data_IF_145057107710
#
_entry.id   IF_145057107710
#
_cell.length_a   1.000
_cell.length_b   1.000
_cell.length_c   1.000
_cell.angle_alpha   90.00
_cell.angle_beta   90.00
_cell.angle_gamma   90.00
#
_symmetry.space_group_name_H-M   'P 1'
#
loop_
_entity.id
_entity.type
_entity.pdbx_description
1 polymer ?
#
# COMPACT_ATOMS: atom_id res chain seq x y z
N UNK A 1 14.85 7.75 -20.74
CA UNK A 1 14.52 7.37 -19.15
C UNK A 1 15.38 6.43 -18.62
N UNK A 2 15.21 6.49 -16.78
CA UNK A 2 16.12 5.92 -16.31
C UNK A 2 15.89 4.55 -16.45
N UNK A 3 14.35 3.96 -16.61
CA UNK A 3 14.01 2.82 -17.02
C UNK A 3 14.90 1.78 -18.46
N UNK A 4 15.11 2.66 -18.77
CA UNK A 4 15.60 2.00 -20.25
C UNK A 4 16.72 1.56 -20.02
N UNK A 5 17.57 1.76 -18.78
CA UNK A 5 18.85 1.37 -18.08
C UNK A 5 18.92 -0.30 -17.55
N UNK A 6 17.71 -0.83 -17.17
CA UNK A 6 17.35 -1.44 -15.92
C UNK A 6 16.41 -2.64 -16.93
N UNK A 7 17.73 -3.95 -16.48
CA UNK A 7 17.15 -4.90 -16.96
C UNK A 7 16.31 -6.33 -17.08
N UNK A 8 16.44 -5.92 -15.89
CA UNK A 8 14.96 -6.75 -15.20
C UNK A 8 13.65 -5.60 -15.30
N UNK A 9 12.77 -6.50 -15.46
CA UNK A 9 11.70 -5.64 -15.48
C UNK A 9 11.25 -5.29 -13.95
N UNK A 10 11.44 -6.43 -12.83
CA UNK A 10 11.15 -6.19 -11.73
C UNK A 10 11.88 -5.10 -11.03
N UNK A 11 12.61 -4.59 -11.58
CA UNK A 11 13.68 -3.32 -11.12
C UNK A 11 13.36 -1.94 -11.64
N UNK A 12 12.54 -1.88 -12.21
CA UNK A 12 11.96 -0.92 -13.07
C UNK A 12 11.10 0.22 -12.23
N UNK A 13 11.53 1.12 -12.18
CA UNK A 13 10.62 2.68 -11.70
C UNK A 13 9.26 2.68 -12.44
N UNK A 14 8.47 2.16 -11.41
CA UNK A 14 6.79 1.78 -11.50
C UNK A 14 6.29 3.55 -11.41
N UNK A 15 7.36 4.10 -10.60
CA UNK A 15 6.85 5.48 -10.54
C UNK A 15 6.24 6.62 -10.70
N UNK A 16 6.89 6.24 -12.64
CA UNK A 16 6.33 7.21 -13.46
C UNK A 16 5.17 6.89 -14.21
N UNK A 17 4.99 5.08 -14.34
CA UNK A 17 3.69 4.77 -15.20
C UNK A 17 2.68 5.12 -14.94
N UNK A 18 2.13 5.50 -15.72
CA UNK A 18 0.28 5.95 -15.27
C UNK A 18 -0.49 5.05 -15.08
N UNK A 19 -0.35 4.01 -15.68
CA UNK A 19 -0.86 2.90 -15.33
C UNK A 19 -0.62 2.46 -13.52
N UNK A 20 0.34 2.50 -13.23
CA UNK A 20 1.18 1.90 -12.13
C UNK A 20 0.33 2.78 -10.34
N UNK A 21 0.44 2.12 -9.16
CA UNK A 21 -0.30 2.56 -7.84
C UNK A 21 0.30 4.33 -8.05
N UNK A 22 0.76 5.03 -8.32
CA UNK A 22 1.28 5.92 -8.10
C UNK A 22 0.32 6.99 -8.77
N UNK A 23 0.56 8.38 -8.13
CA UNK A 23 -0.13 9.52 -8.75
C UNK A 23 1.13 10.66 -8.97
N UNK A 24 1.40 11.04 -10.07
CA UNK A 24 1.94 12.29 -10.42
C UNK A 24 1.63 13.21 -9.55
N UNK A 25 2.61 14.27 -8.82
CA UNK A 25 2.38 15.83 -8.80
C UNK A 25 3.07 16.55 -10.03
N UNK A 26 2.47 17.81 -9.70
CA UNK A 26 2.33 18.84 -10.93
C UNK A 26 3.78 19.77 -10.34
N UNK A 27 4.57 20.05 -10.78
CA UNK A 27 5.65 21.33 -11.13
C UNK A 27 4.94 22.79 -10.96
N UNK A 28 5.21 23.44 -9.64
CA UNK A 28 4.73 24.79 -9.28
C UNK A 28 5.32 25.80 -10.17
N UNK A 29 5.27 26.66 -11.21
CA UNK A 29 5.95 27.28 -11.69
C UNK A 29 6.22 28.55 -10.84
N UNK A 30 7.40 29.53 -11.56
CA UNK A 30 7.67 30.82 -10.55
C UNK A 30 6.42 31.84 -10.98
N UNK A 31 6.06 32.49 -10.08
CA UNK A 31 4.31 33.42 -9.70
C UNK A 31 3.60 32.90 -10.53
N UNK A 32 3.10 31.30 -10.41
CA UNK A 32 1.97 30.74 -10.44
C UNK A 32 0.79 31.68 -9.92
N UNK A 33 -0.32 31.78 -10.43
CA UNK A 33 -1.47 32.49 -9.65
C UNK A 33 -2.21 31.37 -8.98
N UNK A 34 -2.30 30.32 -9.36
CA UNK A 34 -2.64 29.03 -8.80
C UNK A 34 -1.43 28.12 -8.40
N UNK A 35 -0.34 28.75 -7.81
CA UNK A 35 0.34 27.33 -6.81
C UNK A 35 0.04 26.75 -5.90
N UNK A 36 -0.57 28.04 -4.57
CA UNK A 36 -1.21 27.59 -3.35
C UNK A 36 -2.56 26.17 -3.59
N UNK A 37 -3.29 25.99 -5.09
CA UNK A 37 -4.14 25.27 -5.50
C UNK A 37 -3.35 23.92 -5.83
N UNK A 38 -2.41 24.53 -6.48
CA UNK A 38 -1.42 23.08 -7.04
C UNK A 38 -0.73 22.06 -5.94
N UNK A 39 -0.31 23.06 -4.55
CA UNK A 39 0.25 22.48 -3.74
C UNK A 39 -0.70 22.01 -2.91
N UNK A 40 -1.59 22.04 -2.51
CA UNK A 40 -3.35 21.57 -1.92
C UNK A 40 -3.61 20.25 -2.77
N UNK A 41 -3.56 20.29 -4.06
CA UNK A 41 -3.79 19.17 -5.08
C UNK A 41 -2.48 18.32 -4.43
N UNK A 42 -1.14 18.78 -4.57
CA UNK A 42 0.03 17.93 -4.55
C UNK A 42 0.10 17.29 -3.29
N UNK A 43 -0.38 17.86 -2.59
CA UNK A 43 0.07 17.46 -0.64
C UNK A 43 -1.07 15.98 -1.14
N UNK A 44 -2.01 15.82 -1.54
CA UNK A 44 -2.95 14.50 -1.50
C UNK A 44 -2.34 13.79 -2.32
N UNK A 45 -2.05 13.92 -3.31
CA UNK A 45 -1.24 13.17 -4.25
C UNK A 45 -0.04 12.20 -3.53
N UNK A 46 0.58 13.07 -2.40
CA UNK A 46 1.71 12.62 -1.98
C UNK A 46 0.89 11.63 -0.56
N UNK A 47 0.07 12.24 -0.14
CA UNK A 47 -0.57 11.36 1.39
C UNK A 47 -1.30 9.80 0.16
N UNK A 48 -1.98 9.85 -1.20
CA UNK A 48 -2.11 9.23 -1.65
C UNK A 48 -0.77 7.58 -1.70
N UNK A 49 0.49 8.66 -2.22
CA UNK A 49 1.33 8.06 -2.09
C UNK A 49 1.85 7.56 -1.47
N UNK A 50 2.12 8.24 -0.24
CA UNK A 50 2.26 7.46 1.13
C UNK A 50 1.41 6.39 1.60
N UNK A 51 0.34 6.18 1.61
CA UNK A 51 -0.44 5.29 1.50
C UNK A 51 -0.59 3.67 0.69
N UNK A 52 0.02 4.22 -0.54
CA UNK A 52 0.24 2.88 -1.29
C UNK A 52 1.63 2.12 -0.70
N UNK A 53 2.63 2.81 -0.52
CA UNK A 53 4.10 3.04 0.02
C UNK A 53 3.44 1.80 1.45
N UNK A 54 2.80 2.36 2.29
CA UNK A 54 2.39 1.44 3.33
C UNK A 54 1.71 0.72 3.25
N UNK A 55 0.60 0.21 2.59
CA UNK A 55 -0.17 -0.96 1.89
C UNK A 55 0.85 -1.89 1.15
N UNK A 56 1.96 -1.58 0.28
CA UNK A 56 2.77 -2.30 -0.11
C UNK A 56 4.02 -3.12 1.16
N UNK A 57 3.95 -2.18 1.76
CA UNK A 57 4.85 -2.52 3.04
C UNK A 57 4.23 -3.87 3.92
N UNK A 58 2.58 -3.30 4.19
CA UNK A 58 1.76 -4.53 4.59
C UNK A 58 1.54 -5.83 3.79
N UNK A 59 2.13 -5.78 2.49
CA UNK A 59 1.83 -7.04 2.03
C UNK A 59 0.17 -7.36 1.25
N UNK A 60 -0.30 -5.40 0.89
CA UNK A 60 -1.53 -5.74 0.29
C UNK A 60 -1.30 -6.11 -1.15
N UNK A 61 -1.92 -6.91 -1.63
CA UNK A 61 -2.15 -7.32 -3.27
C UNK A 61 -1.92 -6.06 -4.53
N UNK A 62 -1.13 -6.08 -5.00
CA UNK A 62 -0.72 -4.56 -6.16
C UNK A 62 -2.27 -4.74 -6.78
N UNK A 63 -2.69 -5.64 -7.49
CA UNK A 63 -3.87 -5.79 -8.21
C UNK A 63 -5.30 -4.59 -7.21
N UNK A 64 -5.44 -5.11 -5.91
CA UNK A 64 -6.17 -3.97 -5.59
C UNK A 64 -6.02 -3.13 -5.01
N UNK A 65 -4.76 -2.17 -4.81
CA UNK A 65 -3.96 -1.38 -4.92
C UNK A 65 -4.49 -0.54 -6.26
N UNK A 66 -4.28 -1.17 -7.31
CA UNK A 66 -4.98 -0.80 -8.71
C UNK A 66 -6.02 -0.70 -8.81
N UNK A 67 -6.71 -1.38 -8.47
CA UNK A 67 -7.99 -1.91 -8.51
C UNK A 67 -9.04 -0.32 -7.52
N UNK A 68 -8.63 -0.27 -6.37
CA UNK A 68 -8.95 1.21 -5.55
C UNK A 68 -8.71 2.53 -6.29
N UNK A 69 -7.69 2.54 -6.94
CA UNK A 69 -6.72 3.65 -7.85
C UNK A 69 -7.89 3.98 -8.77
N UNK A 70 -8.12 2.80 -9.55
CA UNK A 70 -9.30 2.89 -10.77
C UNK A 70 -10.15 2.95 -10.34
N UNK A 71 -10.95 2.76 -9.39
CA UNK A 71 -12.41 2.72 -9.13
C UNK A 71 -13.09 3.92 -8.23
N UNK A 72 -11.97 4.76 -7.47
CA UNK A 72 -12.17 5.51 -6.52
C UNK A 72 -11.56 7.06 -7.54
N UNK A 73 -10.32 6.95 -7.84
CA UNK A 73 -9.70 8.22 -8.55
C UNK A 73 -9.69 8.08 -10.11
N UNK A 74 -9.71 7.06 -10.90
CA UNK A 74 -9.38 7.20 -11.99
C UNK A 74 -10.73 7.48 -12.79
N UNK A 75 -11.74 6.63 -12.36
CA UNK A 75 -13.10 6.48 -13.01
C UNK A 75 -13.68 7.91 -12.74
N UNK A 76 -14.14 8.41 -11.35
CA UNK A 76 -14.64 9.38 -10.70
C UNK A 76 -14.16 11.11 -11.42
N UNK A 77 -12.52 10.83 -11.62
CA UNK A 77 -11.60 12.11 -11.78
C UNK A 77 -12.43 12.32 -13.26
N UNK A 78 -12.49 11.08 -14.05
CA UNK A 78 -12.31 11.47 -15.96
C UNK A 78 -14.22 11.75 -15.89
N UNK A 79 -15.25 11.14 -15.10
CA UNK A 79 -16.31 11.49 -15.09
C UNK A 79 -16.54 12.80 -14.37
N UNK A 80 -16.04 13.16 -13.43
CA UNK A 80 -15.75 14.91 -13.21
C UNK A 80 -15.52 15.62 -14.39
N UNK A 81 -14.40 15.28 -14.61
CA UNK A 81 -14.08 16.44 -15.62
C UNK A 81 -15.10 16.17 -16.87
N UNK A 82 -15.34 15.15 -17.68
CA UNK A 82 -16.18 15.04 -18.53
C UNK A 82 -18.16 16.12 -18.52
N UNK A 83 -18.29 15.96 -17.02
CA UNK A 83 -19.76 16.72 -16.56
C UNK A 83 -19.63 18.66 -15.83
N UNK A 84 -17.88 18.22 -15.29
CA UNK A 84 -17.92 19.73 -14.77
C UNK A 84 -16.82 20.80 -15.00
N UNK A 85 -15.91 20.10 -15.97
CA UNK A 85 -14.76 20.38 -16.48
C UNK A 85 -13.11 19.72 -15.07
N UNK A 86 -11.95 20.78 -15.00
CA UNK A 86 -11.08 20.59 -14.47
C UNK A 86 -11.17 21.87 -13.38
N UNK A 87 -11.69 20.94 -12.50
CA UNK A 87 -12.19 21.65 -10.99
C UNK A 87 -10.99 21.08 -9.32
N UNK A 88 -10.15 21.83 -9.25
CA UNK A 88 -9.31 21.30 -7.74
C UNK A 88 -10.00 20.77 -7.29
N UNK A 89 -11.01 21.37 -6.47
CA UNK A 89 -11.91 20.90 -5.21
C UNK A 89 -12.67 19.81 -5.54
N UNK A 90 -12.92 19.47 -6.98
CA UNK A 90 -13.62 18.06 -6.99
C UNK A 90 -12.69 17.07 -7.21
N UNK A 91 -11.60 17.34 -7.84
CA UNK A 91 -10.41 16.39 -6.80
C UNK A 91 -10.15 16.23 -6.17
N UNK A 92 -9.67 17.43 -5.09
CA UNK A 92 -9.38 17.33 -3.75
C UNK A 92 -10.57 16.35 -2.94
N UNK A 93 -11.42 16.66 -3.08
CA UNK A 93 -12.87 15.09 -2.73
C UNK A 93 -12.88 13.78 -3.14
N UNK A 94 -12.51 13.06 -4.29
CA UNK A 94 -12.67 12.23 -4.88
C UNK A 94 -11.08 11.79 -4.39
N UNK A 95 -9.84 12.33 -4.01
CA UNK A 95 -8.69 11.90 -3.17
C UNK A 95 -8.79 11.32 -1.75
N UNK A 96 -9.33 12.37 -1.51
CA UNK A 96 -10.01 12.48 0.26
C UNK A 96 -10.60 11.03 0.78
N UNK A 97 -11.43 10.60 -0.55
CA UNK A 97 -12.41 9.96 -0.16
C UNK A 97 -11.00 8.93 -1.00
N UNK A 98 -10.56 8.26 -1.47
CA UNK A 98 -9.92 7.03 -2.46
C UNK A 98 -8.88 6.93 -1.20
N UNK A 99 -8.31 8.22 -0.17
CA UNK A 99 -6.76 7.57 0.57
C UNK A 99 -8.16 7.18 2.10
N UNK A 100 -9.11 7.55 2.33
CA UNK A 100 -10.18 6.78 3.34
C UNK A 100 -9.97 5.30 3.38
N UNK A 101 -10.77 5.39 1.76
CA UNK A 101 -10.52 3.58 1.44
C UNK A 101 -9.82 3.00 1.65
N UNK A 102 -8.61 3.24 1.04
CA UNK A 102 -7.28 2.50 1.33
C UNK A 102 -7.09 2.61 2.58
N UNK A 103 -7.01 3.76 3.66
CA UNK A 103 -6.75 3.44 4.88
C UNK A 103 -7.43 1.79 5.54
N UNK A 104 -8.84 2.25 5.13
CA UNK A 104 -9.83 1.21 5.70
C UNK A 104 -9.81 -0.20 5.55
N UNK A 105 -9.07 -0.44 3.68
CA UNK A 105 -8.39 -1.62 3.57
C UNK A 105 -7.31 -1.71 4.34
N UNK A 106 -6.23 -1.81 4.14
CA UNK A 106 -5.10 -1.56 5.06
C UNK A 106 -5.41 -1.86 6.71
N UNK A 107 -6.22 -0.87 7.01
CA UNK A 107 -6.76 -1.95 8.61
C UNK A 107 -7.34 -2.97 9.09
N UNK A 108 -8.26 -3.29 7.87
CA UNK A 108 -9.07 -4.39 8.10
C UNK A 108 -8.07 -5.84 7.95
N UNK A 109 -7.14 -5.69 6.92
CA UNK A 109 -6.37 -6.27 6.79
C UNK A 109 -4.89 -6.86 7.44
N UNK A 110 -4.63 -5.94 8.39
CA UNK A 110 -4.34 -5.97 9.76
C UNK A 110 -4.69 -6.47 10.92
N UNK A 111 -5.81 -6.05 10.86
CA UNK A 111 -6.98 -6.58 12.10
C UNK A 111 -6.89 -8.43 11.85
N UNK A 112 -7.33 -8.30 10.71
CA UNK A 112 -7.18 -9.97 10.25
C UNK A 112 -5.97 -10.63 10.62
N UNK A 113 -4.64 -10.33 10.27
CA UNK A 113 -3.43 -10.70 10.38
C UNK A 113 -3.26 -10.97 11.93
N UNK A 114 -3.64 -9.83 12.89
CA UNK A 114 -3.67 -10.00 14.69
C UNK A 114 -4.31 -10.53 14.88
N UNK A 115 -5.69 -11.10 14.45
CA UNK A 115 -6.77 -12.33 15.11
C UNK A 115 -6.43 -13.40 14.64
N UNK A 116 -5.55 -13.66 13.10
CA UNK A 116 -5.24 -15.41 13.07
C UNK A 116 -3.69 -15.17 14.38
N UNK A 117 -3.16 -14.47 14.44
CA UNK A 117 -1.65 -14.55 15.66
C UNK A 117 -2.02 -14.83 16.73
N UNK A 118 -3.11 -14.00 17.26
CA UNK A 118 -3.68 -14.36 18.80
C UNK A 118 -4.31 -15.75 18.45
N UNK A 119 -4.73 -16.57 17.62
CA UNK A 119 -4.96 -17.74 17.46
C UNK A 119 -4.40 -18.78 17.83
N UNK A 120 -3.40 -18.21 17.01
CA UNK A 120 -2.11 -19.52 16.59
C UNK A 120 -1.68 -19.30 18.33
N UNK A 121 -0.99 -17.93 19.10
CA UNK A 121 -0.61 -17.62 20.41
C UNK A 121 -1.33 -18.50 21.21
N UNK A 122 -2.64 -18.25 21.24
CA UNK A 122 -3.92 -18.95 22.22
C UNK A 122 -3.82 -20.53 22.11
N UNK A 123 -3.68 -20.96 21.08
CA UNK A 123 -3.58 -22.62 20.88
C UNK A 123 -2.06 -22.90 21.50
N UNK A 124 -1.19 -22.41 21.20
CA UNK A 124 0.09 -22.72 21.85
C UNK A 124 0.09 -22.58 23.41
N UNK A 125 -0.40 -21.65 23.83
CA UNK A 125 -1.23 -21.70 25.65
C UNK A 125 -1.37 -23.00 26.13
N UNK A 126 -2.46 -23.53 25.57
CA UNK A 126 -3.77 -24.62 25.82
C UNK A 126 -2.83 -25.50 25.67
N UNK A 127 -1.76 -26.25 24.63
CA UNK A 127 -0.78 -27.58 24.41
C UNK A 127 0.06 -26.81 25.12
N UNK A 128 0.52 -26.24 26.10
CA UNK A 128 2.15 -26.02 27.06
C UNK A 128 1.77 -26.65 28.40
N UNK A 129 0.18 -26.65 28.73
CA UNK A 129 -0.24 -27.58 30.04
C UNK A 129 0.52 -28.50 30.30
N UNK A 130 0.75 -29.86 29.09
CA UNK A 130 1.15 -31.22 29.56
C UNK A 130 2.55 -31.40 28.92
N UNK A 131 3.62 -30.86 29.43
CA UNK A 131 4.74 -31.78 29.52
C UNK A 131 6.08 -30.41 30.91
N UNK A 132 5.66 -31.04 32.02
CA UNK A 132 6.69 -30.84 32.82
C UNK A 132 8.11 -31.07 32.40
N UNK A 133 8.96 -30.71 33.12
CA UNK A 133 10.43 -31.08 32.79
C UNK A 133 11.36 -30.00 31.89
N UNK A 134 12.34 -29.23 32.22
CA UNK A 134 13.35 -29.59 31.71
C UNK A 134 13.74 -27.77 30.58
N UNK A 135 14.58 -27.44 31.57
CA UNK A 135 15.25 -26.09 31.41
C UNK A 135 15.98 -25.71 30.22
N UNK A 136 16.22 -25.00 29.44
CA UNK A 136 16.68 -24.39 28.11
C UNK A 136 16.47 -24.30 26.86
N UNK A 137 15.94 -23.24 26.22
CA UNK A 137 16.47 -22.65 25.77
C UNK A 137 16.61 -21.35 25.52
N UNK A 138 16.58 -20.06 26.04
CA UNK A 138 16.36 -18.67 25.20
C UNK A 138 17.07 -18.72 23.90
N UNK A 139 16.46 -17.79 23.10
CA UNK A 139 17.60 -17.39 21.68
C UNK A 139 16.72 -18.08 20.60
N UNK A 140 16.36 -17.39 19.94
CA UNK A 140 16.00 -17.77 18.50
C UNK A 140 14.66 -17.88 17.77
N UNK A 141 14.00 -17.45 17.95
CA UNK A 141 12.49 -18.03 17.60
C UNK A 141 12.21 -16.90 16.29
N UNK A 142 12.61 -15.80 16.08
CA UNK A 142 12.46 -14.86 15.21
C UNK A 142 13.34 -15.12 13.92
N UNK A 143 14.12 -15.78 13.94
CA UNK A 143 15.21 -16.45 12.76
C UNK A 143 14.60 -17.54 11.54
N UNK A 144 13.58 -17.91 13.31
CA UNK A 144 12.60 -19.54 12.39
C UNK A 144 11.69 -18.79 11.90
N UNK A 145 11.07 -17.74 11.79
CA UNK A 145 9.47 -17.46 11.56
C UNK A 145 10.67 -16.52 10.55
N UNK A 146 11.31 -15.78 9.38
CA UNK A 146 11.47 -15.20 9.10
C UNK A 146 11.99 -16.40 7.48
N UNK A 147 12.70 -17.34 7.92
CA UNK A 147 12.71 -18.49 7.01
C UNK A 147 12.01 -19.50 6.39
N UNK A 148 10.83 -19.37 7.37
CA UNK A 148 9.31 -19.82 7.54
C UNK A 148 8.80 -19.10 6.41
N UNK A 149 8.79 -17.82 6.38
CA UNK A 149 8.00 -17.33 5.73
C UNK A 149 8.66 -16.68 3.97
N UNK A 150 10.40 -16.88 3.48
CA UNK A 150 10.99 -16.81 3.24
C UNK A 150 10.76 -18.10 2.11
N UNK A 151 10.76 -19.26 2.81
CA UNK A 151 10.60 -20.98 2.14
C UNK A 151 9.10 -20.58 1.59
N UNK A 152 7.75 -20.22 2.34
CA UNK A 152 6.76 -19.99 0.93
C UNK A 152 6.56 -19.46 0.16
N UNK A 153 7.74 -18.27 0.31
CA UNK A 153 7.62 -17.24 -1.05
C UNK A 153 8.14 -18.36 -2.06
N UNK A 154 9.18 -18.79 -1.63
CA UNK A 154 9.78 -19.95 -2.74
C UNK A 154 8.72 -21.00 -3.43
N UNK A 155 7.98 -20.97 -2.29
CA UNK A 155 7.02 -22.19 -2.99
C UNK A 155 5.55 -21.61 -3.87
N UNK A 156 5.49 -20.36 -3.96
CA UNK A 156 4.40 -19.83 -4.43
C UNK A 156 5.03 -19.33 -6.23
N UNK A 157 6.19 -19.46 -6.41
CA UNK A 157 6.60 -19.20 -7.94
C UNK A 157 7.06 -20.41 -8.41
N UNK A 158 5.93 -21.33 -8.63
CA UNK A 158 6.26 -22.32 -9.79
C UNK A 158 4.35 -21.89 -10.28
#
# INVERSE_FOLDING_TARGET
MINNWVTDEKDRLTVFDCNGPYLATKKIGRNNPKAEQIEQDNKLRIDWNREVDTAIISDVPMDDILQIKREYITEPVKRAIELYGNKSQRLAMILNMSITVLVLLISKMLEAARAIRNKILHTDVANAEKTDFASNIVVDNTDNILLLLKNLQKLRIK
#
